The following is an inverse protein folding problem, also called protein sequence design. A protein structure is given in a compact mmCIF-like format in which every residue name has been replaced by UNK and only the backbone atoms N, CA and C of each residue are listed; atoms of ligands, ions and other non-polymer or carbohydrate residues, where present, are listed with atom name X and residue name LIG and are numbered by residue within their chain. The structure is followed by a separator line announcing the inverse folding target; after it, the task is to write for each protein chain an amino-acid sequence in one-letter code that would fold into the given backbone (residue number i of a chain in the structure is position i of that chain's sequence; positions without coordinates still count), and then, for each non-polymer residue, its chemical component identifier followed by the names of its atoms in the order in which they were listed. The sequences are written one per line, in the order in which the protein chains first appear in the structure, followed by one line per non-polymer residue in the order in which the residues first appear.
data_IF_112920353530
#
_entry.id   IF_112920353530
#
_cell.length_a   1.000
_cell.length_b   1.000
_cell.length_c   1.000
_cell.angle_alpha   90.00
_cell.angle_beta   90.00
_cell.angle_gamma   90.00
#
_symmetry.space_group_name_H-M   'P 1'
#
loop_
_entity.id
_entity.type
_entity.pdbx_description
1 polymer ?
#
# COMPACT_ATOMS: atom_id res chain seq x y z
N UNK A 1 -8.28 -14.76 -2.32
CA UNK A 1 -8.41 -13.35 -1.50
C UNK A 1 -9.48 -12.95 -1.42
N UNK A 2 -8.81 -12.13 0.06
CA UNK A 2 -10.05 -10.59 0.74
C UNK A 2 -9.73 -9.71 -0.44
N UNK A 3 -10.94 -9.54 -1.11
CA UNK A 3 -10.89 -8.17 -2.12
C UNK A 3 -11.35 -7.05 -0.99
N UNK A 4 -10.65 -6.28 -0.98
CA UNK A 4 -11.34 -4.46 -0.30
C UNK A 4 -11.61 -3.65 -1.02
N UNK A 5 -12.80 -2.89 -1.57
CA UNK A 5 -13.29 -2.22 -2.38
C UNK A 5 -14.09 -1.03 -1.81
N UNK A 6 -13.36 -0.14 -1.89
CA UNK A 6 -14.24 1.19 -1.95
C UNK A 6 -14.39 2.11 -3.03
N UNK A 7 -15.82 2.23 -3.79
CA UNK A 7 -16.16 3.03 -4.31
C UNK A 7 -16.46 4.30 -4.37
N UNK A 8 -16.11 5.40 -4.92
CA UNK A 8 -16.39 6.57 -5.09
C UNK A 8 -17.10 7.06 -6.51
N UNK A 9 -17.80 7.41 -6.31
CA UNK A 9 -18.98 8.37 -7.39
C UNK A 9 -18.49 10.00 -7.78
N UNK A 10 -18.10 10.48 -8.11
CA UNK A 10 -17.78 11.48 -8.34
C UNK A 10 -19.27 12.19 -9.47
N UNK A 11 -19.96 12.51 -8.94
CA UNK A 11 -21.56 12.99 -9.73
C UNK A 11 -21.18 14.02 -10.37
N UNK A 12 -20.59 13.76 -12.35
CA UNK A 12 -20.58 15.38 -13.10
C UNK A 12 -22.04 15.03 -13.64
N UNK A 13 -22.68 16.32 -13.50
CA UNK A 13 -24.17 16.60 -14.23
C UNK A 13 -25.52 16.42 -13.75
N UNK A 14 -26.10 17.52 -12.93
CA UNK A 14 -27.65 17.25 -12.47
C UNK A 14 -28.47 16.65 -13.44
N UNK A 15 -28.86 15.73 -12.78
CA UNK A 15 -30.47 15.66 -13.34
C UNK A 15 -31.12 15.11 -12.36
N UNK A 16 -32.21 16.30 -12.00
CA UNK A 16 -33.30 15.97 -11.15
C UNK A 16 -33.82 14.88 -10.90
N UNK A 17 -33.50 13.39 -9.84
CA UNK A 17 -33.92 11.87 -9.68
C UNK A 17 -35.63 12.64 -8.90
N UNK A 18 -36.08 11.91 -9.30
CA UNK A 18 -37.59 11.79 -8.46
C UNK A 18 -37.54 10.65 -7.54
N UNK A 19 -37.62 10.69 -6.44
CA UNK A 19 -37.22 10.02 -4.83
C UNK A 19 -37.24 8.76 -5.53
N UNK A 20 -36.33 7.63 -4.85
CA UNK A 20 -36.97 6.36 -5.62
C UNK A 20 -37.67 5.43 -4.81
N UNK A 21 -38.47 5.04 -5.28
CA UNK A 21 -39.37 3.90 -3.94
C UNK A 21 -38.45 3.32 -3.70
N UNK A 22 -38.68 3.23 -2.09
CA UNK A 22 -37.41 2.42 -1.12
C UNK A 22 -36.16 1.55 -1.39
N UNK A 23 -35.64 2.68 -0.82
CA UNK A 23 -33.81 2.16 -0.50
C UNK A 23 -33.75 1.18 0.12
N UNK A 24 -34.78 0.61 0.76
CA UNK A 24 -34.61 -0.82 1.32
C UNK A 24 -34.17 -1.83 0.20
N UNK A 25 -35.11 -1.86 -1.10
CA UNK A 25 -35.08 -3.16 -2.03
C UNK A 25 -33.45 -2.86 -2.79
N UNK A 26 -32.99 -1.80 -2.82
CA UNK A 26 -31.77 -1.79 -3.78
C UNK A 26 -30.44 -2.33 -2.63
N UNK A 27 -30.56 -1.87 -1.51
CA UNK A 27 -29.56 -2.28 -1.11
C UNK A 27 -29.43 -3.91 -0.96
N UNK A 28 -30.52 -4.49 -0.57
CA UNK A 28 -30.94 -6.44 -0.27
C UNK A 28 -30.62 -6.53 -1.63
N UNK A 29 -30.55 -5.78 -3.01
CA UNK A 29 -30.40 -6.51 -3.88
C UNK A 29 -28.89 -6.51 -4.23
N UNK A 30 -27.94 -4.98 -4.03
CA UNK A 30 -26.75 -5.21 -3.96
C UNK A 30 -26.27 -6.47 -2.65
N UNK A 31 -26.43 -6.36 -1.48
CA UNK A 31 -25.90 -7.75 -1.03
C UNK A 31 -26.50 -9.05 -1.71
N UNK A 32 -27.44 -9.26 -2.29
CA UNK A 32 -27.54 -10.49 -2.73
C UNK A 32 -26.49 -10.33 -3.69
N UNK A 33 -26.30 -9.71 -4.90
CA UNK A 33 -24.99 -10.01 -5.78
C UNK A 33 -23.68 -9.96 -5.19
N UNK A 34 -23.71 -8.98 -4.11
CA UNK A 34 -22.75 -9.09 -3.46
C UNK A 34 -22.30 -10.87 -2.83
N UNK A 35 -22.89 -11.14 -2.09
CA UNK A 35 -23.00 -12.55 -1.64
C UNK A 35 -22.92 -13.27 -3.04
N UNK A 36 -23.28 -13.47 -4.20
CA UNK A 36 -23.13 -14.64 -5.04
C UNK A 36 -21.72 -14.29 -5.81
N UNK A 37 -20.95 -13.23 -5.43
CA UNK A 37 -19.78 -12.81 -5.70
C UNK A 37 -18.69 -13.34 -5.04
N UNK A 38 -19.20 -13.70 -3.75
CA UNK A 38 -18.51 -14.39 -2.98
C UNK A 38 -18.14 -15.89 -3.07
N UNK A 39 -19.48 -16.55 -3.38
CA UNK A 39 -19.47 -17.63 -3.62
C UNK A 39 -19.43 -18.11 -4.97
N UNK A 40 -18.80 -17.03 -5.84
CA UNK A 40 -18.34 -17.60 -7.27
C UNK A 40 -19.34 -17.34 -8.56
N UNK A 41 -20.26 -17.18 -7.95
CA UNK A 41 -21.35 -17.08 -8.94
C UNK A 41 -21.49 -18.78 -9.44
N UNK A 42 -21.68 -19.88 -8.67
CA UNK A 42 -20.93 -21.07 -9.17
C UNK A 42 -19.85 -22.02 -9.84
N UNK A 43 -18.96 -20.89 -9.60
CA UNK A 43 -17.63 -21.31 -10.16
C UNK A 43 -16.68 -21.32 -9.19
N UNK A 44 -16.09 -22.37 -8.70
CA UNK A 44 -15.15 -22.32 -7.16
C UNK A 44 -13.96 -21.23 -7.49
N UNK A 45 -13.00 -20.96 -9.37
CA UNK A 45 -12.39 -20.18 -9.16
C UNK A 45 -12.30 -18.67 -9.26
N UNK A 46 -13.91 -18.60 -8.94
CA UNK A 46 -13.99 -17.05 -8.70
C UNK A 46 -14.39 -17.14 -7.11
N UNK A 47 -14.47 -18.00 -6.42
CA UNK A 47 -15.00 -17.96 -5.01
C UNK A 47 -13.82 -16.90 -4.25
N UNK A 48 -14.28 -16.15 -3.19
CA UNK A 48 -13.47 -14.91 -2.47
C UNK A 48 -13.59 -15.86 -0.44
N UNK A 49 -12.53 -15.81 -0.02
CA UNK A 49 -12.67 -15.82 1.33
C UNK A 49 -13.57 -15.00 2.15
N UNK A 50 -13.57 -13.57 1.65
CA UNK A 50 -14.28 -12.41 2.13
C UNK A 50 -14.14 -11.43 1.82
N UNK A 51 -15.00 -10.65 1.46
CA UNK A 51 -14.94 -9.46 0.18
C UNK A 51 -15.52 -8.34 2.12
N UNK A 52 -14.90 -6.82 1.61
CA UNK A 52 -15.39 -5.98 2.30
C UNK A 52 -15.81 -4.76 1.39
N UNK A 53 -16.55 -3.77 1.18
CA UNK A 53 -17.04 -3.06 0.84
C UNK A 53 -17.58 -1.61 1.25
N UNK A 54 -17.13 -0.86 0.70
CA UNK A 54 -17.60 0.59 1.23
C UNK A 54 -18.21 1.19 0.03
N UNK A 55 -19.35 2.02 -0.51
CA UNK A 55 -19.86 2.94 -1.19
C UNK A 55 -19.54 4.45 -0.61
N UNK A 56 -18.71 5.32 -1.39
CA UNK A 56 -18.88 6.85 -0.40
C UNK A 56 -19.37 7.84 -1.49
N UNK A 57 -19.87 8.57 -1.06
CA UNK A 57 -20.98 9.82 -1.96
C UNK A 57 -20.51 11.12 -1.42
N UNK A 58 -19.60 12.42 -2.20
CA UNK A 58 -19.90 13.00 -1.40
C UNK A 58 -18.91 13.75 -0.14
N UNK A 59 -17.91 12.16 0.20
CA UNK A 59 -17.31 12.46 1.06
C UNK A 59 -17.99 11.42 2.34
N UNK A 60 -19.00 10.58 2.02
CA UNK A 60 -20.23 9.72 3.22
C UNK A 60 -19.59 8.59 2.63
N UNK A 61 -19.73 7.90 3.65
CA UNK A 61 -20.09 6.29 3.55
C UNK A 61 -21.67 6.38 3.29
N UNK A 62 -22.44 5.77 1.94
CA UNK A 62 -23.25 5.70 1.95
C UNK A 62 -23.83 4.12 1.51
N UNK A 63 -23.29 2.97 1.83
CA UNK A 63 -23.86 1.49 1.35
C UNK A 63 -22.04 1.22 2.25
N UNK A 64 -21.97 0.25 2.70
CA UNK A 64 -21.26 -0.78 3.66
C UNK A 64 -21.36 -1.99 3.77
N UNK A 65 -20.89 -3.12 3.27
CA UNK A 65 -20.95 -4.53 3.12
C UNK A 65 -19.56 -5.66 3.48
N UNK A 66 -19.71 -6.41 4.24
CA UNK A 66 -18.80 -7.47 5.07
C UNK A 66 -19.50 -8.81 4.78
N UNK A 67 -18.46 -9.65 3.46
CA UNK A 67 -19.38 -11.00 3.30
C UNK A 67 -18.03 -11.71 3.61
N UNK A 68 -18.12 -13.64 4.03
CA UNK A 68 -17.48 -14.10 3.97
C UNK A 68 -16.44 -14.52 5.37
N UNK A 69 -14.96 -14.58 5.36
CA UNK A 69 -14.56 -15.22 6.66
C UNK A 69 -13.57 -13.88 6.63
N UNK A 70 -13.26 -14.08 8.10
CA UNK A 70 -11.90 -13.55 8.63
C UNK A 70 -10.94 -14.15 8.76
N UNK A 71 -11.09 -15.50 9.01
CA UNK A 71 -10.85 -16.88 9.36
C UNK A 71 -11.49 -18.32 8.95
N UNK A 72 -10.48 -18.86 8.30
CA UNK A 72 -11.01 -20.07 7.78
C UNK A 72 -10.38 -21.19 8.80
N UNK A 73 -10.93 -22.15 10.09
CA UNK A 73 -10.98 -23.24 10.62
C UNK A 73 -9.90 -24.44 9.97
N UNK A 74 -9.08 -24.34 9.44
CA UNK A 74 -8.46 -26.12 8.77
C UNK A 74 -8.92 -27.34 9.29
N UNK A 75 -9.44 -27.19 11.08
CA UNK A 75 -10.28 -27.83 11.45
C UNK A 75 -11.41 -28.10 11.04
N UNK A 76 -12.57 -26.85 10.40
CA UNK A 76 -13.26 -27.06 10.04
C UNK A 76 -14.67 -26.88 11.04
N UNK A 77 -14.37 -26.25 12.30
CA UNK A 77 -14.81 -26.38 13.79
C UNK A 77 -15.61 -25.33 13.89
N UNK A 78 -14.78 -23.92 13.92
CA UNK A 78 -14.96 -22.89 14.24
C UNK A 78 -14.56 -21.09 12.95
N UNK A 79 -15.14 -21.43 11.68
CA UNK A 79 -14.75 -19.70 11.20
C UNK A 79 -14.70 -19.15 11.82
N UNK A 80 -14.52 -18.02 11.40
CA UNK A 80 -15.24 -16.84 11.96
C UNK A 80 -15.21 -15.04 10.74
N UNK A 81 -16.43 -15.00 10.86
CA UNK A 81 -17.36 -13.84 9.71
C UNK A 81 -16.10 -13.26 9.57
N UNK A 82 -16.35 -11.88 8.53
CA UNK A 82 -15.40 -10.73 8.68
C UNK A 82 -16.01 -10.00 8.78
N UNK A 83 -16.25 -8.86 9.71
CA UNK A 83 -16.49 -7.84 10.46
C UNK A 83 -15.65 -6.25 9.35
N UNK A 84 -16.13 -5.52 9.63
CA UNK A 84 -15.62 -3.99 9.60
C UNK A 84 -14.87 -3.73 10.06
N UNK A 85 -14.34 -4.07 11.31
CA UNK A 85 -13.40 -3.82 12.07
C UNK A 85 -12.12 -5.05 12.32
N UNK A 86 -12.16 -6.06 11.27
CA UNK A 86 -10.82 -6.69 11.16
C UNK A 86 -9.71 -6.37 10.18
N UNK A 87 -8.82 -6.28 10.68
CA UNK A 87 -7.56 -5.89 9.68
C UNK A 87 -7.07 -6.46 8.91
N UNK A 88 -7.56 -6.25 7.47
CA UNK A 88 -6.59 -6.99 6.67
C UNK A 88 -5.67 -6.34 6.12
N UNK A 89 -4.35 -7.12 5.78
CA UNK A 89 -3.26 -6.13 5.09
C UNK A 89 -3.55 -5.69 3.82
N UNK A 90 -3.11 -4.70 3.40
CA UNK A 90 -3.56 -3.54 2.21
C UNK A 90 -2.47 -3.31 1.23
N UNK A 91 -1.59 -4.17 1.54
CA UNK A 91 -0.82 -4.56 0.48
C UNK A 91 -0.31 -3.03 -0.18
N UNK A 92 -0.16 -2.88 -1.44
CA UNK A 92 0.61 -1.63 -1.97
C UNK A 92 -0.73 -0.31 -1.57
N UNK A 93 -1.98 -0.30 -1.20
CA UNK A 93 -2.45 0.66 -0.43
C UNK A 93 -1.52 1.41 0.66
N UNK A 94 -0.44 0.60 0.74
CA UNK A 94 0.68 0.73 2.15
C UNK A 94 1.14 2.21 1.51
N UNK A 95 1.63 2.03 0.61
CA UNK A 95 2.46 3.11 -0.53
C UNK A 95 1.64 4.99 -0.01
N UNK A 96 0.26 4.47 -0.62
CA UNK A 96 -0.08 5.95 -0.06
C UNK A 96 -0.47 6.53 1.10
N UNK A 97 0.07 5.67 2.31
CA UNK A 97 0.07 5.91 4.13
C UNK A 97 1.63 6.81 3.99
N UNK A 98 2.39 5.89 3.30
CA UNK A 98 3.63 6.46 3.60
C UNK A 98 4.21 7.43 3.01
N UNK A 99 3.04 8.05 1.93
CA UNK A 99 2.75 9.16 1.11
C UNK A 99 2.22 10.42 1.41
N UNK A 100 1.09 10.18 2.50
CA UNK A 100 1.08 10.74 3.30
C UNK A 100 1.89 11.32 4.86
N UNK A 101 2.59 10.86 5.11
CA UNK A 101 3.26 10.90 6.17
C UNK A 101 4.88 12.07 5.79
N UNK A 102 5.07 11.53 4.51
CA UNK A 102 6.07 12.33 3.22
C UNK A 102 5.38 13.75 3.66
N UNK A 103 4.27 13.44 3.20
CA UNK A 103 3.69 15.08 2.92
C UNK A 103 3.38 15.96 4.15
N UNK A 104 3.30 15.28 4.89
CA UNK A 104 3.21 15.87 6.57
C UNK A 104 4.47 16.21 7.09
N UNK A 105 5.31 15.88 6.67
CA UNK A 105 6.53 16.44 7.17
C UNK A 105 7.58 17.56 6.03
N UNK A 106 7.22 17.13 4.76
CA UNK A 106 6.94 18.34 3.84
C UNK A 106 6.40 20.00 4.16
N UNK A 107 5.67 19.71 4.85
CA UNK A 107 4.43 20.98 5.52
C UNK A 107 5.20 21.26 6.83
N UNK A 108 5.62 20.51 7.88
CA UNK A 108 6.60 21.14 8.44
C UNK A 108 8.32 21.70 8.32
N UNK A 109 8.18 21.61 6.77
CA UNK A 109 9.71 21.98 6.73
C UNK A 109 10.83 21.07 6.93
N UNK A 110 10.68 19.81 7.43
CA UNK A 110 11.62 18.81 7.27
C UNK A 110 12.23 17.76 6.16
N UNK A 111 11.09 17.69 5.58
CA UNK A 111 11.11 17.14 3.87
C UNK A 111 11.25 18.01 2.98
N UNK A 112 11.75 18.05 1.70
CA UNK A 112 11.64 18.66 0.53
C UNK A 112 11.47 17.47 -0.53
N UNK A 113 10.52 17.25 -1.09
CA UNK A 113 10.26 16.51 -2.33
C UNK A 113 11.37 16.45 -3.57
N UNK A 114 12.54 17.18 -3.78
CA UNK A 114 12.97 17.37 -4.85
C UNK A 114 14.56 17.86 -4.81
N UNK A 115 14.53 17.49 -3.62
CA UNK A 115 16.23 17.37 -2.72
C UNK A 115 16.83 15.87 -3.49
N UNK A 116 17.96 15.72 -3.38
CA UNK A 116 18.56 14.46 -3.23
C UNK A 116 18.67 13.73 -2.07
N UNK A 117 17.59 13.03 -2.54
CA UNK A 117 17.56 11.54 -1.48
C UNK A 117 19.11 11.07 -0.38
N UNK A 118 20.34 11.41 -0.84
CA UNK A 118 21.63 11.25 -0.57
C UNK A 118 21.82 12.25 1.05
N UNK A 119 21.46 13.17 0.72
CA UNK A 119 21.73 14.13 1.87
C UNK A 119 21.17 14.00 3.34
N UNK A 120 19.70 13.21 2.93
CA UNK A 120 18.57 12.49 4.17
C UNK A 120 19.51 10.84 4.55
N UNK A 121 19.78 10.09 3.53
CA UNK A 121 20.37 9.10 3.83
C UNK A 121 21.78 9.36 4.33
N UNK A 122 22.57 9.87 4.61
CA UNK A 122 23.95 10.39 4.97
C UNK A 122 24.68 9.67 3.93
N UNK A 123 24.06 8.96 3.12
CA UNK A 123 25.21 7.94 2.49
C UNK A 123 24.84 8.40 0.81
N UNK A 124 25.63 8.39 -0.44
CA UNK A 124 25.36 8.58 -1.60
C UNK A 124 24.74 7.43 -2.37
N UNK A 125 23.14 7.66 -2.55
CA UNK A 125 22.48 6.69 -3.62
C UNK A 125 21.89 7.60 -4.95
N UNK A 126 22.85 6.38 -5.65
CA UNK A 126 22.75 6.89 -7.12
C UNK A 126 22.59 5.61 -8.22
N UNK A 127 22.04 5.86 -9.30
CA UNK A 127 22.43 4.99 -10.33
C UNK A 127 23.34 5.34 -11.04
N UNK A 128 24.50 4.36 -10.87
CA UNK A 128 25.56 4.30 -11.72
C UNK A 128 25.66 4.49 -12.86
N UNK A 129 24.52 4.55 -13.77
CA UNK A 129 24.52 4.90 -15.15
C UNK A 129 24.09 6.07 -15.27
N UNK A 130 23.82 6.93 -14.59
CA UNK A 130 23.00 8.26 -14.25
C UNK A 130 24.01 9.02 -13.25
N UNK A 131 25.07 9.21 -13.02
CA UNK A 131 25.41 9.45 -11.75
C UNK A 131 25.89 10.74 -11.71
N UNK A 132 25.42 11.94 -12.01
CA UNK A 132 25.15 13.22 -12.40
C UNK A 132 23.40 13.95 -12.22
N UNK A 133 22.73 12.52 -12.07
CA UNK A 133 21.52 12.71 -11.90
C UNK A 133 21.03 12.16 -10.27
N UNK A 134 20.54 13.53 -9.36
CA UNK A 134 20.00 12.92 -8.09
C UNK A 134 18.68 12.25 -8.00
N UNK A 135 18.27 11.18 -7.29
CA UNK A 135 17.48 10.39 -6.72
C UNK A 135 16.75 11.21 -5.91
N UNK A 136 15.36 11.93 -5.63
CA UNK A 136 14.97 12.54 -5.26
C UNK A 136 12.90 11.68 -4.40
N UNK A 137 12.97 12.42 -3.44
CA UNK A 137 11.52 11.90 -2.59
C UNK A 137 10.74 11.80 -3.71
N UNK A 138 10.16 12.25 -4.62
CA UNK A 138 9.09 12.69 -5.71
C UNK A 138 9.53 11.60 -6.50
N UNK A 139 10.68 11.32 -7.24
CA UNK A 139 10.92 10.21 -8.05
C UNK A 139 10.61 8.74 -7.59
N UNK A 140 11.35 8.51 -5.83
CA UNK A 140 10.74 7.65 -5.28
C UNK A 140 9.10 6.97 -5.21
N UNK A 141 8.61 7.94 -5.27
CA UNK A 141 7.10 8.27 -4.53
C UNK A 141 6.12 7.77 -5.81
N UNK A 142 6.94 8.32 -7.25
CA UNK A 142 6.03 7.76 -8.40
C UNK A 142 6.54 7.01 -9.36
N UNK A 143 7.13 6.31 -8.70
CA UNK A 143 8.15 4.67 -9.32
C UNK A 143 9.18 5.51 -10.69
N UNK A 144 9.84 6.51 -10.76
CA UNK A 144 10.39 6.77 -11.79
C UNK A 144 12.23 7.18 -10.95
N UNK A 145 12.58 6.50 -10.12
CA UNK A 145 13.60 6.65 -9.58
C UNK A 145 15.15 5.94 -10.67
N UNK A 146 14.64 5.33 -11.32
CA UNK A 146 15.91 4.26 -11.89
C UNK A 146 16.21 3.37 -10.90
N UNK A 147 15.32 3.32 -9.78
CA UNK A 147 15.70 1.86 -9.02
C UNK A 147 14.94 0.62 -9.38
N UNK A 148 15.09 -0.75 -9.09
CA UNK A 148 14.53 -1.86 -9.39
C UNK A 148 14.63 -2.58 -8.47
N UNK A 149 13.40 -3.35 -8.46
CA UNK A 149 13.10 -4.70 -7.80
C UNK A 149 14.13 -5.54 -8.44
N UNK A 150 15.46 -5.93 -7.80
CA UNK A 150 16.38 -6.83 -7.84
C UNK A 150 16.65 -7.93 -7.64
N UNK A 151 16.72 -9.07 -7.91
CA UNK A 151 17.36 -10.34 -7.38
C UNK A 151 16.14 -11.27 -7.19
N UNK A 152 16.28 -12.13 -5.66
CA UNK A 152 15.30 -12.64 -5.57
C UNK A 152 14.47 -12.39 -4.12
N UNK A 153 15.15 -10.91 -3.57
CA UNK A 153 13.74 -10.18 -2.93
C UNK A 153 14.43 -8.83 -2.72
N UNK A 154 13.36 -7.88 -3.08
CA UNK A 154 13.86 -7.13 -3.05
C UNK A 154 13.70 -6.46 -1.54
N UNK A 155 13.27 -6.82 -0.77
CA UNK A 155 13.22 -6.55 0.93
C UNK A 155 14.20 -6.94 1.18
N UNK A 156 15.51 -5.91 1.79
CA UNK A 156 16.52 -6.25 2.35
C UNK A 156 16.46 -6.33 4.01
N UNK A 157 16.31 -7.41 4.38
CA UNK A 157 15.83 -8.06 5.70
C UNK A 157 17.27 -7.19 6.85
N UNK A 158 16.41 -6.85 8.26
CA UNK A 158 17.38 -6.94 9.42
C UNK A 158 18.43 -7.91 9.71
N UNK A 159 19.40 -8.21 9.77
CA UNK A 159 20.20 -7.27 10.65
C UNK A 159 20.80 -6.40 9.39
N UNK A 160 20.78 -6.55 7.93
CA UNK A 160 22.18 -6.21 7.18
C UNK A 160 20.98 -4.45 6.75
N UNK A 161 21.78 -3.32 6.90
CA UNK A 161 21.43 -2.32 6.78
C UNK A 161 21.05 -1.77 5.74
N UNK A 162 19.99 -1.03 4.86
CA UNK A 162 19.56 -0.62 3.43
C UNK A 162 20.64 0.15 2.65
N UNK A 163 21.77 0.19 2.92
CA UNK A 163 22.95 0.77 2.69
C UNK A 163 23.66 -0.92 1.83
N UNK A 164 23.67 -1.70 2.44
CA UNK A 164 24.15 -2.72 2.42
C UNK A 164 23.62 -3.47 0.98
N UNK A 165 22.53 -3.26 1.11
CA UNK A 165 21.78 -3.40 -0.48
C UNK A 165 22.00 -2.80 -1.43
N UNK A 166 22.65 -1.84 -1.24
CA UNK A 166 23.47 -0.78 -2.26
C UNK A 166 24.56 -0.61 -2.93
N UNK A 167 25.14 -1.51 -1.99
CA UNK A 167 27.19 -2.13 -1.71
C UNK A 167 27.29 -2.18 -2.93
N UNK A 168 28.00 -1.16 -4.60
CA UNK A 168 28.32 -1.83 -5.06
C UNK A 168 29.51 -3.03 -5.39
N UNK A 169 29.96 -3.28 -4.31
CA UNK A 169 30.49 -4.56 -4.38
C UNK A 169 29.90 -5.81 -4.29
N UNK A 170 28.36 -5.56 -3.96
CA UNK A 170 26.98 -6.67 -3.54
C UNK A 170 26.81 -7.32 -4.63
N UNK A 171 26.23 -8.61 -4.72
CA UNK A 171 26.13 -9.63 -5.66
C UNK A 171 24.32 -9.11 -6.65
N UNK A 172 24.06 -8.25 -5.87
CA UNK A 172 22.28 -7.86 -6.83
C UNK A 172 22.75 -6.19 -7.17
N UNK A 173 24.01 -5.07 -6.70
CA UNK A 173 24.19 -3.87 -7.28
C UNK A 173 23.70 -3.60 -8.66
N UNK A 174 24.28 -4.21 -9.54
CA UNK A 174 24.03 -3.50 -10.73
C UNK A 174 22.94 -4.39 -11.46
N UNK A 175 22.02 -5.25 -10.56
CA UNK A 175 20.66 -5.34 -11.26
C UNK A 175 20.06 -4.17 -10.48
N UNK A 176 20.08 -3.55 -9.31
CA UNK A 176 18.97 -2.66 -8.96
C UNK A 176 19.26 -1.51 -9.30
N UNK A 177 19.67 -0.89 -10.04
CA UNK A 177 19.57 -0.08 -11.29
C UNK A 177 19.05 0.28 -12.61
N UNK A 178 18.21 1.04 -13.28
CA UNK A 178 18.53 1.14 -14.52
C UNK A 178 19.49 1.12 -15.44
N UNK A 179 19.77 0.51 -16.64
CA UNK A 179 20.99 0.44 -17.15
C UNK A 179 21.01 1.58 -18.22
N UNK A 180 21.76 2.32 -18.68
CA UNK A 180 21.97 3.09 -19.44
C UNK A 180 21.80 2.50 -21.08
N UNK A 181 20.79 2.49 -21.92
CA UNK A 181 20.72 2.32 -23.09
C UNK A 181 20.27 3.26 -24.60
N UNK A 182 21.09 3.18 -25.79
CA UNK A 182 21.35 4.01 -26.97
C UNK A 182 20.17 4.43 -26.94
N UNK A 183 20.08 5.47 -27.33
CA UNK A 183 18.54 6.14 -27.60
C UNK A 183 17.51 5.95 -26.63
N UNK A 184 17.49 5.84 -25.78
CA UNK A 184 16.22 5.88 -24.73
C UNK A 184 16.74 6.16 -22.90
N UNK A 185 16.25 7.17 -22.70
CA UNK A 185 16.77 7.84 -21.43
C UNK A 185 15.77 7.17 -19.95
N UNK A 186 16.54 6.32 -19.23
CA UNK A 186 15.92 5.36 -18.46
C UNK A 186 16.29 5.71 -17.30
N UNK A 187 17.21 7.64 -17.23
CA UNK A 187 17.54 7.77 -15.90
C UNK A 187 16.17 8.29 -14.66
N UNK A 188 16.76 8.91 -13.57
CA UNK A 188 15.75 9.56 -12.66
C UNK A 188 14.71 10.08 -13.22
N UNK A 189 13.43 10.58 -12.71
CA UNK A 189 12.62 10.83 -13.43
C UNK A 189 12.23 11.35 -14.86
N UNK A 190 12.44 10.49 -15.56
CA UNK A 190 12.06 10.52 -17.07
C UNK A 190 11.53 8.59 -16.91
N UNK A 191 12.36 7.63 -16.76
CA UNK A 191 11.87 6.02 -17.10
C UNK A 191 10.41 5.42 -15.66
N UNK A 192 9.75 5.00 -16.09
CA UNK A 192 8.81 4.13 -14.82
C UNK A 192 8.60 2.86 -14.96
N UNK A 193 9.60 2.31 -13.78
CA UNK A 193 9.10 1.03 -13.26
C UNK A 193 8.66 1.07 -11.71
N UNK A 194 7.80 0.07 -11.65
CA UNK A 194 7.05 0.27 -10.73
C UNK A 194 8.18 -0.85 -9.39
N UNK A 195 8.43 -0.26 -8.76
CA UNK A 195 9.26 -0.69 -7.70
C UNK A 195 9.19 -1.10 -6.20
N UNK A 196 9.48 -1.51 -5.47
CA UNK A 196 8.83 -2.18 -4.10
C UNK A 196 9.71 -1.02 -3.45
N UNK A 197 11.37 -1.60 -3.67
CA UNK A 197 11.94 -1.15 -3.06
C UNK A 197 12.18 0.18 -3.18
N UNK A 198 12.01 0.83 -3.71
CA UNK A 198 11.57 2.73 -3.48
C UNK A 198 11.11 2.94 -2.36
N UNK A 199 9.63 2.62 -1.65
CA UNK A 199 9.22 2.37 -0.29
C UNK A 199 10.10 2.18 0.49
N UNK A 200 11.15 0.63 0.54
CA UNK A 200 11.95 0.82 1.14
C UNK A 200 13.03 1.78 1.59
N UNK A 201 13.36 2.59 0.57
CA UNK A 201 14.16 3.95 0.89
C UNK A 201 13.57 5.13 1.16
N UNK A 202 12.28 5.14 0.66
CA UNK A 202 11.38 5.95 1.70
C UNK A 202 11.07 5.97 3.71
N UNK A 203 11.30 4.46 3.78
CA UNK A 203 10.51 4.21 5.08
C UNK A 203 12.07 4.39 5.66
N UNK A 204 13.37 4.41 5.12
CA UNK A 204 14.60 4.88 5.77
C UNK A 204 14.86 6.26 5.82
N UNK A 205 14.56 7.15 4.89
CA UNK A 205 14.57 8.83 4.92
C UNK A 205 13.71 9.13 6.55
N UNK A 206 11.80 8.37 6.21
CA UNK A 206 11.23 8.98 7.37
C UNK A 206 12.08 8.35 8.93
N UNK A 207 12.36 7.69 9.08
CA UNK A 207 13.47 7.22 10.51
C UNK A 207 14.34 7.94 10.64
N UNK A 208 15.15 8.25 9.23
CA UNK A 208 16.49 8.93 9.46
C UNK A 208 16.10 10.34 10.02
N UNK A 209 15.20 11.17 9.45
CA UNK A 209 14.65 12.14 9.62
C UNK A 209 13.98 12.86 11.03
N UNK A 210 13.44 11.74 10.83
CA UNK A 210 12.25 11.75 12.25
C UNK A 210 12.95 11.42 14.31
N UNK A 211 13.98 10.19 13.73
CA UNK A 211 14.61 9.35 14.57
C UNK A 211 13.47 8.29 15.43
N UNK A 212 12.29 8.10 14.36
CA UNK A 212 11.44 7.50 14.96
C UNK A 212 11.52 6.21 14.18
N UNK A 213 11.24 4.66 14.76
CA UNK A 213 11.22 3.74 13.63
C UNK A 213 10.04 3.87 13.07
N UNK A 214 9.88 3.36 11.65
CA UNK A 214 9.09 3.42 11.23
C UNK A 214 7.73 3.23 11.24
N UNK A 215 6.92 2.21 11.68
CA UNK A 215 5.83 1.13 12.01
C UNK A 215 5.23 2.48 13.21
N UNK A 216 6.14 2.76 14.13
CA UNK A 216 5.50 3.63 15.26
C UNK A 216 5.20 5.12 14.68
N UNK A 217 6.32 5.74 13.80
CA UNK A 217 5.31 6.87 13.06
C UNK A 217 4.39 7.05 12.34
N UNK A 218 3.98 5.92 11.70
CA UNK A 218 2.50 5.46 10.85
C UNK A 218 1.78 5.35 11.99
N UNK A 219 1.56 5.04 12.86
CA UNK A 219 0.61 5.17 14.16
C UNK A 219 0.47 5.97 14.73
N UNK A 220 1.23 6.98 14.94
CA UNK A 220 1.80 8.47 15.61
C UNK A 220 1.14 9.28 14.74
N UNK A 221 1.49 9.56 13.01
CA UNK A 221 0.62 9.89 12.11
C UNK A 221 -0.32 9.97 11.51
N UNK A 222 -0.58 8.69 11.07
CA UNK A 222 -2.30 8.59 10.41
C UNK A 222 -2.85 7.48 11.72
N UNK A 223 -2.73 6.44 12.48
CA UNK A 223 -3.79 5.77 12.72
C UNK A 223 -4.59 6.30 13.85
N UNK A 224 -3.35 6.74 15.21
CA UNK A 224 -3.76 7.77 16.21
C UNK A 224 -4.49 8.41 15.93
N UNK A 225 -4.04 9.69 15.53
CA UNK A 225 -4.66 10.99 14.95
C UNK A 225 -6.36 10.60 14.74
N UNK A 226 -6.39 9.25 13.65
CA UNK A 226 -7.51 9.02 13.44
C UNK A 226 -8.67 7.96 14.59
N UNK A 227 -8.12 7.40 15.72
CA UNK A 227 -8.46 7.02 16.00
C UNK A 227 -9.07 5.38 15.67
N UNK A 228 -7.97 5.09 14.99
CA UNK A 228 -8.14 4.12 14.03
C UNK A 228 -6.99 2.48 14.55
N UNK A 229 -7.71 1.30 14.15
CA UNK A 229 -7.13 0.50 14.83
C UNK A 229 -6.12 -0.55 13.56
N UNK A 230 -4.89 -0.84 13.81
CA UNK A 230 -3.77 -1.10 12.43
C UNK A 230 -2.52 -0.40 12.91
N UNK A 231 -1.56 -1.23 11.66
CA UNK A 231 -0.32 -0.28 11.58
C UNK A 231 0.19 -1.23 10.79
N UNK A 232 1.57 -1.09 10.60
CA UNK A 232 2.45 -1.88 9.71
C UNK A 232 3.12 -2.88 10.52
N UNK A 233 3.44 -3.39 11.83
CA UNK A 233 4.19 -4.04 12.92
C UNK A 233 2.87 -5.13 13.04
N UNK A 234 2.55 -6.53 13.07
CA UNK A 234 1.68 -7.00 13.87
C UNK A 234 1.97 -7.27 15.29
N UNK A 235 3.41 -7.75 15.79
CA UNK A 235 3.80 -7.52 16.82
C UNK A 235 3.88 -6.25 17.45
N UNK A 236 3.51 -4.61 16.71
CA UNK A 236 3.50 -3.76 17.80
C UNK A 236 1.84 -3.48 17.94
N UNK A 237 0.99 -4.18 17.67
CA UNK A 237 -0.23 -4.30 17.65
C UNK A 237 -1.04 -4.57 18.98
N UNK A 238 -1.86 -3.79 19.53
CA UNK A 238 -2.59 -4.17 20.71
C UNK A 238 -2.70 -5.14 21.15
N UNK A 239 -3.10 -6.44 22.51
CA UNK A 239 -4.14 -7.49 21.99
C UNK A 239 -5.30 -7.42 22.16
N UNK A 240 -6.07 -6.27 21.79
CA UNK A 240 -7.52 -6.31 21.10
C UNK A 240 -7.26 -5.96 19.64
N UNK A 241 -6.51 -5.00 19.23
CA UNK A 241 -6.07 -5.09 17.47
C UNK A 241 -5.57 -6.13 17.14
N UNK A 242 -4.60 -7.19 17.86
CA UNK A 242 -4.11 -8.49 16.93
C UNK A 242 -5.06 -9.71 17.07
N UNK A 243 -6.80 -9.82 17.98
CA UNK A 243 -8.03 -9.84 17.65
C UNK A 243 -8.49 -9.99 16.52
N UNK A 244 -8.35 -8.55 15.92
CA UNK A 244 -9.20 -8.43 14.59
C UNK A 244 -8.36 -8.77 13.50
N UNK A 245 -7.02 -8.88 13.59
CA UNK A 245 -6.22 -10.06 12.51
C UNK A 245 -7.39 -10.96 11.14
N UNK A 246 -7.23 -10.55 10.30
CA UNK A 246 -7.89 -11.45 9.20
C UNK A 246 -6.82 -11.94 8.42
N UNK A 247 -6.74 -13.25 8.65
CA UNK A 247 -5.92 -13.82 7.47
C UNK A 247 -6.14 -13.66 6.20
N UNK A 248 -5.20 -13.81 5.08
CA UNK A 248 -5.43 -13.80 3.74
C UNK A 248 -5.59 -14.60 2.98
N UNK A 249 -6.25 -15.31 2.13
CA UNK A 249 -6.29 -16.65 1.97
C UNK A 249 -6.15 -16.42 0.29
N UNK A 250 -5.40 -17.57 -0.44
CA UNK A 250 -5.60 -18.36 -1.70
C UNK A 250 -6.21 -19.52 -2.12
N UNK A 251 -6.56 -20.16 -3.10
CA UNK A 251 -6.56 -21.13 -3.45
C UNK A 251 -5.77 -22.07 -3.79
N UNK A 252 -5.75 -22.99 -3.37
CA UNK A 252 -4.04 -23.99 -3.82
C UNK A 252 -4.03 -25.29 -3.38
N UNK A 253 -2.43 -25.84 -3.48
CA UNK A 253 -2.67 -26.83 -3.62
C UNK A 253 -1.60 -26.54 -2.24
N UNK A 254 -0.74 -25.83 -2.01
CA UNK A 254 -0.28 -24.73 -0.77
C UNK A 254 0.38 -23.52 -1.32
N UNK A 255 1.22 -22.78 -0.20
CA UNK A 255 1.39 -21.81 -0.63
C UNK A 255 1.98 -21.18 -1.77
N UNK A 256 2.33 -21.83 -2.74
CA UNK A 256 3.08 -21.63 -3.62
C UNK A 256 2.30 -21.63 -5.30
N UNK A 257 1.44 -23.04 -4.87
CA UNK A 257 0.88 -23.28 -6.09
C UNK A 257 -0.90 -23.35 -6.19
N UNK A 258 -1.10 -22.14 -6.95
CA UNK A 258 -2.23 -21.89 -6.81
C UNK A 258 -3.35 -22.99 -7.80
N UNK A 259 -4.72 -23.47 -7.50
CA UNK A 259 -5.46 -24.16 -7.68
C UNK A 259 -6.97 -24.04 -7.63
N UNK A 260 -7.83 -23.25 -8.90
CA UNK A 260 -8.98 -22.96 -8.32
C UNK A 260 -10.06 -23.81 -7.45
N UNK A 261 -9.79 -25.20 -7.81
CA UNK A 261 -10.62 -26.61 -6.91
C UNK A 261 -9.96 -26.39 -5.60
N UNK A 262 -8.78 -26.32 -4.79
CA UNK A 262 -7.85 -26.81 -4.31
C UNK A 262 -8.29 -25.69 -3.01
N UNK A 263 -8.53 -26.16 -2.12
CA UNK A 263 -8.20 -25.92 -0.12
C UNK A 263 -8.10 -24.38 -0.65
N UNK A 264 -8.51 -23.78 0.98
CA UNK A 264 -8.16 -22.35 0.93
C UNK A 264 -6.71 -22.24 1.86
N UNK A 265 -6.03 -21.89 1.68
CA UNK A 265 -4.01 -21.80 1.80
C UNK A 265 -3.97 -20.55 3.06
N UNK A 266 -3.88 -19.89 3.94
CA UNK A 266 -3.36 -19.25 4.05
C UNK A 266 -2.12 -18.35 3.14
N UNK A 267 -2.11 -17.21 3.33
CA UNK A 267 -0.54 -16.45 2.83
C UNK A 267 -0.48 -15.02 3.55
N UNK A 268 -1.30 -14.48 4.61
CA UNK A 268 -0.68 -13.46 5.21
C UNK A 268 -1.43 -13.28 6.62
N UNK A 269 -1.12 -13.06 7.85
CA UNK A 269 -1.62 -13.74 8.98
C UNK A 269 -2.18 -14.28 9.19
N UNK A 270 -1.50 -15.90 9.23
CA UNK A 270 -2.19 -17.18 9.55
C UNK A 270 -2.21 -17.46 10.85
N UNK A 271 -3.24 -17.43 11.34
CA UNK A 271 -3.88 -17.22 12.91
C UNK A 271 -4.46 -18.67 13.39
N UNK A 272 -3.57 -19.68 12.19
CA UNK A 272 -4.34 -21.55 12.86
C UNK A 272 -2.90 -21.68 13.88
N UNK A 273 -2.13 -20.79 13.73
CA UNK A 273 -1.11 -21.46 14.69
C UNK A 273 -0.55 -19.91 15.52
N UNK A 274 -1.80 -19.21 16.01
CA UNK A 274 -1.72 -18.08 16.77
C UNK A 274 -1.32 -16.69 15.94
N UNK A 275 -0.86 -16.10 16.83
CA UNK A 275 -0.41 -14.30 16.33
C UNK A 275 0.63 -14.70 15.55
N UNK A 276 0.87 -13.69 14.20
CA UNK A 276 2.02 -14.02 13.42
C UNK A 276 2.99 -13.01 14.53
N UNK A 277 4.19 -14.09 15.21
CA UNK A 277 5.08 -13.16 15.34
C UNK A 277 6.30 -12.55 13.96
N UNK A 278 5.15 -11.28 13.52
CA UNK A 278 6.27 -10.67 12.33
C UNK A 278 7.18 -10.11 13.06
N UNK A 279 8.35 -9.72 12.67
CA UNK A 279 9.47 -9.37 12.74
C UNK A 279 9.49 -9.01 14.34
N UNK A 280 11.17 -9.44 14.83
CA UNK A 280 11.58 -9.20 15.96
C UNK A 280 11.20 -8.05 16.77
N UNK A 281 10.49 -7.67 17.70
CA UNK A 281 11.27 -6.97 18.66
C UNK A 281 12.38 -6.02 18.74
N UNK A 282 13.08 -5.78 17.86
CA UNK A 282 14.38 -5.46 18.12
C UNK A 282 14.74 -4.72 18.71
N UNK A 283 15.53 -4.61 20.29
CA UNK A 283 15.59 -3.76 21.09
C UNK A 283 16.62 -3.05 20.51
N UNK A 284 17.52 -3.51 19.96
CA UNK A 284 19.06 -3.34 19.34
C UNK A 284 18.49 -2.23 17.77
N UNK A 285 17.30 -2.00 17.37
CA UNK A 285 17.25 -1.48 15.90
C UNK A 285 17.40 -0.13 16.24
N UNK A 286 17.94 0.54 15.02
CA UNK A 286 18.42 2.01 15.50
C UNK A 286 17.48 2.40 14.34
N UNK A 287 16.81 3.48 14.62
CA UNK A 287 16.15 3.76 13.33
C UNK A 287 16.73 4.57 12.32
N UNK A 288 16.52 4.58 10.90
CA UNK A 288 17.41 4.86 9.90
C UNK A 288 18.13 4.25 9.43
N UNK A 289 18.35 3.08 10.04
CA UNK A 289 19.48 1.89 10.08
C UNK A 289 18.55 0.93 8.27
N UNK A 290 17.38 0.52 8.75
CA UNK A 290 16.74 0.15 7.58
C UNK A 290 15.15 -0.11 7.44
N UNK A 291 14.44 1.30 6.79
CA UNK A 291 13.11 1.11 7.16
C UNK A 291 12.28 0.51 6.51
N UNK A 292 13.18 -0.31 5.88
CA UNK A 292 12.42 -1.67 4.57
C UNK A 292 12.10 -2.56 5.52
N UNK A 293 12.54 -3.17 6.68
CA UNK A 293 11.77 -4.06 7.30
C UNK A 293 10.70 -4.09 7.80
N UNK A 294 9.91 -2.92 7.76
CA UNK A 294 8.85 -2.59 8.58
C UNK A 294 7.26 -2.74 7.11
N UNK A 295 8.28 -3.01 6.07
CA UNK A 295 7.50 -3.21 4.76
C UNK A 295 6.74 -2.07 3.96
N UNK A 296 6.92 -0.67 4.22
CA UNK A 296 6.69 0.16 3.81
C UNK A 296 5.67 0.55 2.43
N UNK A 297 6.23 -0.53 1.81
CA UNK A 297 5.27 -0.13 0.48
C UNK A 297 4.05 -1.80 0.17
N UNK A 298 4.03 -2.04 1.20
CA UNK A 298 2.77 -3.42 1.68
C UNK A 298 2.59 -3.78 2.64
N UNK A 299 3.07 -3.43 3.88
CA UNK A 299 3.18 -4.18 5.01
C UNK A 299 1.54 -3.59 6.24
N UNK A 300 1.12 -2.34 5.82
CA UNK A 300 -0.30 -2.05 6.70
C UNK A 300 -1.43 -2.85 6.53
N UNK A 301 -1.77 -3.01 7.79
CA UNK A 301 -3.03 -3.51 8.31
C UNK A 301 -4.08 -3.03 8.57
N UNK A 302 -5.23 -2.77 7.73
CA UNK A 302 -6.36 -1.45 8.12
C UNK A 302 -7.69 -2.60 8.05
N UNK A 303 -8.36 -1.87 8.35
CA UNK A 303 -9.92 -1.87 8.70
C UNK A 303 -10.44 -1.23 7.41
N UNK A 304 -12.66 -2.04 7.55
CA UNK A 304 -13.02 -1.01 6.45
C UNK A 304 -12.98 0.30 6.28
N UNK A 305 -13.36 0.82 7.87
CA UNK A 305 -13.16 1.98 8.06
C UNK A 305 -12.20 3.16 8.45
N UNK A 306 -10.89 2.12 8.30
CA UNK A 306 -9.46 2.57 8.07
C UNK A 306 -9.40 3.12 6.66
N UNK A 307 -9.80 2.52 5.54
CA UNK A 307 -9.72 2.69 4.00
C UNK A 307 -11.21 3.59 4.01
N UNK A 308 -11.87 3.76 4.65
CA UNK A 308 -13.78 4.69 4.38
C UNK A 308 -12.46 6.02 4.58
N UNK A 309 -11.59 6.38 5.84
CA UNK A 309 -11.04 7.15 6.36
C UNK A 309 -10.22 7.99 5.05
N UNK A 310 -9.69 6.82 4.55
CA UNK A 310 -8.75 7.35 3.71
C UNK A 310 -9.05 7.79 2.30
N UNK A 311 -10.52 6.80 1.64
CA UNK A 311 -10.92 7.84 0.82
C UNK A 311 -11.47 8.56 1.24
N UNK A 312 -12.31 9.26 2.43
CA UNK A 312 -12.84 10.57 2.69
C UNK A 312 -11.37 11.39 2.31
N UNK A 313 -10.14 11.56 2.83
CA UNK A 313 -9.52 12.33 2.66
C UNK A 313 -8.68 12.29 1.28
N UNK A 314 -8.52 11.54 0.52
CA UNK A 314 -8.50 11.72 -0.86
C UNK A 314 -9.77 11.98 -1.73
N UNK A 315 -11.09 12.42 -1.07
CA UNK A 315 -11.88 12.65 -1.94
C UNK A 315 -12.55 14.23 -1.45
N UNK A 316 -11.83 14.67 0.02
CA UNK A 316 -11.41 15.90 0.63
C UNK A 316 -10.56 17.06 0.19
N UNK A 317 -10.10 17.69 1.47
CA UNK A 317 -9.23 18.82 1.15
C UNK A 317 -8.11 18.22 2.06
N UNK A 318 -7.80 16.92 3.02
CA UNK A 318 -6.91 16.62 3.54
C UNK A 318 -7.53 16.51 4.99
N UNK A 319 -8.83 16.07 5.45
CA UNK A 319 -9.40 16.21 6.53
C UNK A 319 -10.02 14.96 6.67
N UNK A 320 -10.40 14.44 7.75
CA UNK A 320 -11.52 13.58 8.18
C UNK A 320 -12.27 13.78 9.19
N UNK A 321 -13.54 14.01 8.94
CA UNK A 321 -14.31 14.69 10.11
C UNK A 321 -13.65 15.93 10.39
N UNK A 322 -13.60 16.50 11.82
CA UNK A 322 -12.42 17.56 12.26
C UNK A 322 -10.90 17.32 12.27
N UNK A 323 -10.65 16.52 11.81
CA UNK A 323 -9.47 15.69 12.08
C UNK A 323 -8.56 16.49 10.87
N UNK A 324 -8.14 16.78 10.23
CA UNK A 324 -6.70 17.55 9.50
C UNK A 324 -5.35 16.82 9.47
N UNK A 325 -4.87 15.74 8.61
CA UNK A 325 -4.07 15.27 8.15
C UNK A 325 -3.43 16.05 7.42
N UNK A 326 -3.81 16.88 6.56
CA UNK A 326 -2.79 17.32 5.34
C UNK A 326 -3.38 18.84 4.73
N UNK A 327 -2.62 19.84 4.77
CA UNK A 327 -3.15 20.78 3.95
C UNK A 327 -3.96 20.96 2.38
N UNK A 328 -4.83 21.49 1.97
CA UNK A 328 -5.13 21.11 0.69
C UNK A 328 -4.35 21.44 -0.12
N UNK A 329 -3.40 22.02 -0.11
CA UNK A 329 -2.13 22.45 -1.30
C UNK A 329 -1.45 20.90 -1.05
N UNK A 330 -1.17 20.16 -0.07
CA UNK A 330 -0.32 19.06 -0.09
C UNK A 330 -1.09 17.92 -0.76
N UNK A 331 -2.87 18.33 -0.76
CA UNK A 331 -3.94 16.93 -1.25
C UNK A 331 -3.75 16.98 -3.15
N UNK A 332 -3.33 18.79 -2.87
CA UNK A 332 -3.05 19.24 -4.38
C UNK A 332 -1.92 18.56 -4.99
N UNK A 333 -0.62 18.34 -4.27
CA UNK A 333 0.58 17.99 -4.71
C UNK A 333 0.41 16.61 -4.84
N UNK A 334 0.31 15.75 -4.07
CA UNK A 334 -0.38 14.10 -4.16
C UNK A 334 -0.98 13.93 -5.07
N UNK A 335 -1.75 14.69 -5.78
CA UNK A 335 -2.82 14.47 -7.21
C UNK A 335 -1.88 14.61 -8.18
N UNK A 336 -0.59 15.57 -8.17
CA UNK A 336 -0.04 15.88 -9.65
C UNK A 336 0.49 15.27 -10.22
N UNK A 337 0.20 15.31 -11.56
CA UNK A 337 1.25 14.39 -12.31
C UNK A 337 2.47 14.78 -12.35
N UNK A 338 3.31 13.40 -11.93
CA UNK A 338 4.10 13.51 -11.99
C UNK A 338 5.12 12.87 -13.62
N UNK A 339 4.59 11.73 -14.13
CA UNK A 339 4.97 11.31 -15.11
C UNK A 339 3.52 10.98 -16.03
N UNK A 340 3.93 10.43 -17.47
CA UNK A 340 2.90 10.32 -18.35
C UNK A 340 3.56 9.13 -19.41
N UNK A 341 3.05 8.38 -19.59
CA UNK A 341 3.50 7.47 -20.63
C UNK A 341 3.45 8.34 -22.14
N UNK A 342 4.68 8.03 -22.58
CA UNK A 342 5.51 8.75 -24.46
C UNK A 342 5.81 7.71 -25.17
N UNK A 343 4.42 7.47 -25.87
CA UNK A 343 5.47 5.94 -26.71
C UNK A 343 6.47 6.66 -28.03
N UNK A 344 6.76 7.66 -27.90
CA UNK A 344 8.09 8.18 -28.93
C UNK A 344 9.12 7.61 -27.75
N UNK A 345 9.35 7.98 -26.59
CA UNK A 345 9.81 7.76 -26.07
C UNK A 345 10.35 6.55 -25.04
N UNK A 346 9.23 5.25 -25.21
CA UNK A 346 9.46 4.13 -24.80
C UNK A 346 9.95 4.73 -23.25
N UNK A 347 9.03 5.30 -22.67
CA UNK A 347 9.56 5.67 -21.03
C UNK A 347 8.74 5.04 -20.22
N UNK A 348 8.71 3.53 -20.11
CA UNK A 348 8.11 2.48 -19.69
C UNK A 348 8.81 1.03 -19.74
N UNK A 349 8.78 0.42 -19.00
CA UNK A 349 8.78 -0.76 -19.00
C UNK A 349 7.50 -2.08 -18.88
N UNK A 350 7.71 -2.39 -20.44
CA UNK A 350 6.52 -3.12 -21.03
C UNK A 350 6.17 -4.45 -20.31
N UNK A 351 5.40 -4.40 -19.40
CA UNK A 351 4.98 -5.41 -18.93
C UNK A 351 3.89 -6.15 -19.63
N UNK A 352 3.96 -6.18 -20.66
CA UNK A 352 2.37 -7.03 -21.73
C UNK A 352 1.50 -6.20 -21.95
N UNK A 353 2.07 -4.80 -22.75
CA UNK A 353 1.32 -4.16 -23.28
C UNK A 353 -0.04 -3.80 -22.92
N UNK A 354 -0.13 -3.69 -21.45
CA UNK A 354 -1.18 -3.46 -20.78
C UNK A 354 -1.07 -1.91 -20.08
N UNK A 355 0.14 -0.94 -20.66
CA UNK A 355 0.31 -0.18 -19.90
C UNK A 355 0.03 1.10 -20.70
N UNK A 356 -0.27 0.84 -22.02
CA UNK A 356 0.01 2.30 -22.97
C UNK A 356 -0.72 3.68 -22.62
N UNK A 357 -1.16 4.15 -21.83
CA UNK A 357 -2.04 5.16 -21.05
C UNK A 357 -1.86 5.42 -19.55
N UNK A 358 -0.42 5.26 -19.17
CA UNK A 358 -0.37 5.73 -17.48
C UNK A 358 -0.07 6.82 -16.98
N UNK A 359 -0.72 7.34 -16.54
CA UNK A 359 0.25 8.63 -15.71
C UNK A 359 0.40 8.37 -14.20
N UNK A 360 1.10 8.29 -13.43
CA UNK A 360 1.32 8.45 -12.14
C UNK A 360 1.37 9.98 -11.65
N UNK A 361 1.39 9.20 -10.24
CA UNK A 361 1.18 10.75 -9.08
C UNK A 361 2.24 9.33 -8.12
N UNK A 362 2.11 10.67 -6.65
CA UNK A 362 2.44 9.62 -5.17
C UNK A 362 1.63 8.59 -5.15
N UNK A 363 1.88 7.27 -5.33
CA UNK A 363 0.98 6.62 -4.93
C UNK A 363 1.75 4.89 -4.90
#
# INVERSE_FOLDING_TARGET
FVTMLVISISACGGREMTEPESSMGIEDEVRTELAALVNGGGDPARELSGLAVAVLRGGEVTFEATLGRSFIDPAGEQDLDLTPDNLMRVASISKTLSAIVVMQLVEEGELDLDRDISEYLGWELRNPHYPDRAITLRHLLSHVSSIRDAGESYIIRYPRALQEGFDPAGPDYDQRFQIAEEGRDRGPGVFYEYCNLNYGVVGTVLEKVTGVRFDHLMRQRFFEPLGLAGGFNVAALSDSEQKLLATLYRRGQNESNWHSEGPWVPQVDDLSEGIPTALPEDADYVPGTNGAQFSPQGGARMSLKGLESLAILFLGDGSVGDIRLLAPESMGELRTLVWSYDPQKENIEDYDGTFNERTTGFW
#
